data_IF_918290526807
#
_entry.id   IF_918290526807
#
_cell.length_a   1.000
_cell.length_b   1.000
_cell.length_c   1.000
_cell.angle_alpha   90.00
_cell.angle_beta   90.00
_cell.angle_gamma   90.00
#
_symmetry.space_group_name_H-M   'P 1'
#
loop_
_entity.id
_entity.type
_entity.pdbx_description
1 polymer ?
#
# COMPACT_ATOMS: atom_id res chain seq x y z
N UNK A 1 18.45 2.41 11.49
CA UNK A 1 17.69 2.22 10.51
C UNK A 1 16.13 1.72 10.78
N UNK A 2 15.34 1.56 9.93
CA UNK A 2 13.79 0.22 10.41
C UNK A 2 14.12 -0.81 9.61
N UNK A 3 14.20 -2.04 9.93
CA UNK A 3 14.07 -3.39 9.08
C UNK A 3 12.46 -4.03 9.22
N UNK A 4 12.23 -4.64 8.11
CA UNK A 4 10.98 -5.62 7.84
C UNK A 4 11.16 -6.80 8.52
N UNK A 5 10.58 -7.39 9.29
CA UNK A 5 10.48 -8.90 9.71
C UNK A 5 9.11 -9.59 8.58
N UNK A 6 9.22 -10.73 9.43
CA UNK A 6 8.26 -11.77 8.97
C UNK A 6 7.67 -11.78 7.37
N UNK A 7 8.55 -11.17 6.51
CA UNK A 7 7.75 -10.97 5.40
C UNK A 7 8.03 -12.17 4.18
N UNK A 8 7.02 -12.40 3.71
CA UNK A 8 6.75 -13.37 2.83
C UNK A 8 7.07 -13.24 1.68
N UNK A 9 8.48 -13.34 1.03
CA UNK A 9 8.45 -12.68 -0.58
C UNK A 9 7.86 -13.66 -1.36
N UNK A 10 7.14 -13.25 -3.13
CA UNK A 10 6.61 -13.59 -3.70
C UNK A 10 7.11 -13.75 -5.03
N UNK A 11 7.01 -14.61 -5.59
CA UNK A 11 7.92 -14.19 -7.13
C UNK A 11 7.07 -13.91 -7.47
N UNK A 12 6.34 -14.51 -8.07
CA UNK A 12 4.32 -13.96 -8.96
C UNK A 12 3.88 -12.71 -8.44
N UNK A 13 3.89 -11.70 -9.85
CA UNK A 13 2.70 -10.97 -8.96
C UNK A 13 1.50 -10.80 -9.38
N UNK A 14 0.77 -12.03 -9.59
CA UNK A 14 -0.90 -12.29 -10.69
C UNK A 14 -1.43 -11.12 -9.73
N UNK A 15 -1.88 -10.69 -8.62
CA UNK A 15 -2.34 -10.11 -7.71
C UNK A 15 -2.29 -8.53 -8.55
N UNK A 16 -1.11 -8.03 -8.34
CA UNK A 16 -0.87 -6.69 -9.07
C UNK A 16 -1.25 -6.71 -10.43
N UNK A 17 -0.77 -7.86 -11.21
CA UNK A 17 -1.19 -7.65 -12.95
C UNK A 17 -2.31 -8.22 -13.17
N UNK A 18 -3.48 -8.45 -12.07
CA UNK A 18 -4.88 -8.48 -12.07
C UNK A 18 -5.31 -7.45 -12.00
N UNK A 19 -4.56 -6.51 -11.17
CA UNK A 19 -4.96 -5.04 -10.70
C UNK A 19 -4.96 -4.26 -11.65
N UNK A 20 -4.30 -4.29 -12.49
CA UNK A 20 -3.81 -3.45 -13.63
C UNK A 20 -4.64 -3.54 -14.95
N UNK A 21 -5.35 -5.32 -15.21
CA UNK A 21 -6.26 -5.57 -15.88
C UNK A 21 -6.85 -4.89 -15.45
N UNK A 22 -7.83 -4.92 -14.51
CA UNK A 22 -8.68 -4.86 -14.16
C UNK A 22 -9.12 -3.49 -14.05
N UNK A 23 -8.41 -2.73 -13.54
CA UNK A 23 -8.71 -1.16 -13.37
C UNK A 23 -7.78 0.03 -14.33
N UNK A 24 -7.03 -1.21 -15.17
CA UNK A 24 -5.92 -0.17 -16.34
C UNK A 24 -5.51 1.03 -15.58
N UNK A 25 -4.50 0.83 -14.52
CA UNK A 25 -3.75 1.21 -14.04
C UNK A 25 -2.00 0.72 -13.99
N UNK A 26 -1.16 1.26 -13.88
CA UNK A 26 0.01 0.82 -13.98
C UNK A 26 1.03 1.16 -12.79
N UNK A 27 1.06 0.10 -12.03
CA UNK A 27 2.01 0.33 -10.64
C UNK A 27 3.44 0.47 -11.04
N UNK A 28 4.38 1.73 -10.57
CA UNK A 28 5.73 2.17 -10.86
C UNK A 28 6.73 0.81 -10.17
N UNK A 29 7.62 0.51 -10.98
CA UNK A 29 8.51 -0.92 -11.16
C UNK A 29 8.83 -0.62 -9.69
N UNK A 30 9.88 -0.09 -8.95
CA UNK A 30 9.66 0.06 -7.47
C UNK A 30 8.65 -0.23 -6.58
N UNK A 31 7.35 0.13 -6.93
CA UNK A 31 6.85 -0.03 -5.72
C UNK A 31 6.20 -1.76 -5.94
N UNK A 32 5.88 -2.45 -7.18
CA UNK A 32 5.84 -3.89 -7.38
C UNK A 32 7.20 -4.35 -6.23
N UNK A 33 8.44 -4.06 -6.90
CA UNK A 33 9.68 -4.61 -6.46
C UNK A 33 9.89 -4.70 -4.96
N UNK A 34 9.08 -3.39 -4.64
CA UNK A 34 9.29 -3.67 -2.44
C UNK A 34 7.90 -4.39 -2.39
N UNK A 35 6.67 -4.42 -2.79
CA UNK A 35 5.33 -5.15 -1.88
C UNK A 35 5.63 -7.16 -2.77
N UNK A 36 6.48 -6.83 -3.63
CA UNK A 36 6.99 -8.25 -4.00
C UNK A 36 7.63 -8.92 -2.50
N UNK A 37 8.54 -8.55 -2.46
CA UNK A 37 10.15 -8.67 -1.41
C UNK A 37 9.12 -8.73 0.33
N UNK A 38 8.32 -7.67 0.07
CA UNK A 38 8.24 -7.37 1.56
C UNK A 38 6.66 -7.70 2.02
N UNK A 39 5.88 -8.85 0.95
CA UNK A 39 4.69 -9.20 1.24
C UNK A 39 4.64 -9.96 2.75
N UNK A 40 3.45 -9.31 3.43
CA UNK A 40 2.94 -9.46 4.25
C UNK A 40 3.95 -8.94 5.38
N UNK A 41 4.41 -8.11 5.20
CA UNK A 41 6.09 -7.63 5.92
C UNK A 41 5.58 -6.79 7.38
N UNK A 42 6.20 -6.65 8.20
CA UNK A 42 5.83 -5.91 9.61
C UNK A 42 7.50 -4.97 9.67
N UNK A 43 7.10 -3.66 10.09
CA UNK A 43 8.05 -2.79 10.15
C UNK A 43 8.29 -2.98 11.32
N UNK A 44 9.67 -3.40 11.47
CA UNK A 44 10.06 -3.16 13.21
C UNK A 44 9.80 -1.86 14.11
N UNK A 45 10.10 -0.89 13.09
CA UNK A 45 9.27 0.48 14.11
C UNK A 45 7.96 0.70 13.33
N UNK A 46 6.81 0.56 13.70
CA UNK A 46 5.35 1.18 13.35
C UNK A 46 5.67 3.44 13.36
N UNK A 47 5.72 3.54 13.77
CA UNK A 47 5.47 4.68 14.02
C UNK A 47 6.28 5.41 13.28
N UNK A 48 6.07 7.03 12.51
CA UNK A 48 6.52 7.73 11.77
C UNK A 48 6.36 9.22 12.12
N UNK A 49 6.79 9.64 11.66
CA UNK A 49 6.28 11.43 11.33
C UNK A 49 5.98 11.73 9.64
N UNK A 50 5.16 12.84 9.10
CA UNK A 50 5.06 13.23 8.49
C UNK A 50 4.71 14.46 8.53
N UNK A 51 5.52 15.76 8.45
CA UNK A 51 4.82 16.90 8.56
C UNK A 51 4.13 17.24 10.08
N UNK A 52 5.18 16.89 10.77
CA UNK A 52 4.66 16.70 12.38
C UNK A 52 3.26 15.94 12.83
N UNK A 53 2.81 15.37 11.83
CA UNK A 53 1.47 14.55 12.16
C UNK A 53 2.15 12.98 12.59
N UNK A 54 1.84 12.41 13.38
CA UNK A 54 2.50 10.95 13.64
C UNK A 54 1.58 9.98 13.00
N UNK A 55 1.88 8.59 12.22
CA UNK A 55 1.16 7.52 11.66
C UNK A 55 1.65 6.03 12.20
N UNK A 56 0.89 5.26 11.55
CA UNK A 56 1.23 4.11 12.30
C UNK A 56 0.86 3.52 11.19
N UNK A 57 2.25 2.32 10.73
CA UNK A 57 1.66 1.70 9.62
C UNK A 57 2.22 0.14 10.50
N UNK A 58 1.34 -0.87 10.46
CA UNK A 58 1.65 -2.37 10.76
C UNK A 58 2.10 -3.41 10.43
N UNK A 59 1.40 -3.45 9.05
CA UNK A 59 1.83 -4.73 8.21
C UNK A 59 1.65 -3.73 6.80
N UNK A 60 2.77 -4.70 5.87
CA UNK A 60 2.44 -4.36 4.73
C UNK A 60 1.51 -5.35 4.03
N UNK A 61 0.56 -5.54 2.67
CA UNK A 61 -0.44 -6.20 2.48
C UNK A 61 0.24 -7.32 1.56
N UNK A 62 -0.62 -8.37 1.52
CA UNK A 62 -0.29 -9.61 0.61
C UNK A 62 -0.20 -9.21 -0.41
N UNK A 63 0.71 -9.60 -1.61
CA UNK A 63 0.70 -9.75 -2.61
C UNK A 63 -0.09 -11.12 -3.30
N UNK A 64 0.09 -12.28 -2.44
CA UNK A 64 0.35 -13.66 -2.85
C UNK A 64 -1.15 -13.77 -2.99
N UNK A 65 -1.22 -14.44 -4.11
CA UNK A 65 -2.93 -14.96 -4.76
C UNK A 65 -3.51 -15.92 -3.73
N UNK A 66 -2.17 -16.47 -3.46
CA UNK A 66 -2.88 -17.69 -2.21
C UNK A 66 -3.47 -17.68 -1.09
N UNK A 67 -3.26 -16.16 -0.51
CA UNK A 67 -3.26 -15.49 0.82
C UNK A 67 -4.94 -15.08 0.50
N UNK A 68 -5.80 -15.78 1.56
CA UNK A 68 -6.90 -14.90 1.76
C UNK A 68 -7.59 -13.64 1.22
N UNK A 69 -6.65 -13.06 2.36
CA UNK A 69 -6.35 -11.60 2.16
C UNK A 69 -5.47 -10.96 1.16
N UNK A 70 -5.58 -10.57 0.33
CA UNK A 70 -4.78 -9.79 -0.46
C UNK A 70 -4.96 -8.80 -1.00
N UNK A 71 -3.73 -8.12 -1.90
CA UNK A 71 -3.97 -6.68 -2.08
C UNK A 71 -5.16 -6.54 -3.44
N UNK A 72 -5.64 -7.78 -4.19
CA UNK A 72 -6.65 -7.49 -5.08
C UNK A 72 -7.62 -7.79 -4.37
N UNK A 73 -8.10 -8.35 -3.58
CA UNK A 73 -9.01 -8.68 -2.69
C UNK A 73 -9.60 -7.28 -2.06
N UNK A 74 -8.67 -6.36 -1.30
CA UNK A 74 -8.86 -5.60 -0.79
C UNK A 74 -9.40 -4.37 -1.67
N UNK A 75 -7.93 -3.98 -2.95
CA UNK A 75 -9.07 -3.15 -3.82
C UNK A 75 -10.45 -3.54 -4.44
N UNK A 76 -10.44 -4.79 -5.13
CA UNK A 76 -12.12 -4.90 -5.17
C UNK A 76 -12.73 -4.70 -4.02
N UNK A 77 -12.80 -4.81 -3.08
CA UNK A 77 -13.90 -4.58 -2.14
C UNK A 77 -13.69 -3.02 -1.78
N UNK A 78 -12.57 -1.87 -1.71
CA UNK A 78 -12.48 -0.73 -1.61
C UNK A 78 -13.32 -0.18 -2.64
N UNK A 79 -13.08 -0.03 -3.87
CA UNK A 79 -13.52 0.01 -4.76
C UNK A 79 -15.00 -0.57 -5.56
N UNK A 80 -15.62 -0.66 -5.10
CA UNK A 80 -16.80 -1.62 -5.25
C UNK A 80 -17.93 -0.78 -6.33
N UNK A 81 -17.06 0.90 -7.01
CA UNK A 81 -18.18 0.95 -8.27
C UNK A 81 -16.33 1.89 -8.12
N UNK A 82 -16.44 1.64 -10.25
CA UNK A 82 -15.57 2.30 -11.14
C UNK A 82 -15.78 3.79 -11.28
N UNK A 83 -15.33 4.79 -10.32
CA UNK A 83 -15.06 5.67 -10.47
C UNK A 83 -13.54 6.71 -10.72
N UNK A 84 -13.71 8.01 -11.24
CA UNK A 84 -11.92 8.92 -11.59
C UNK A 84 -11.08 8.32 -10.22
N UNK A 85 -11.25 8.17 -9.02
CA UNK A 85 -10.32 7.63 -8.22
C UNK A 85 -10.59 6.13 -7.98
N UNK A 86 -9.18 5.56 -7.99
CA UNK A 86 -9.03 4.52 -7.61
C UNK A 86 -8.24 4.15 -6.13
N UNK A 87 -8.38 3.54 -5.37
CA UNK A 87 -7.84 3.60 -4.13
C UNK A 87 -7.04 1.73 -3.89
N UNK A 88 -5.93 1.53 -3.99
CA UNK A 88 -5.34 0.57 -4.02
C UNK A 88 -4.70 0.57 -2.56
N UNK A 89 -4.92 -0.52 -1.24
CA UNK A 89 -4.54 -0.30 -0.17
C UNK A 89 -3.34 -1.24 0.08
N UNK A 90 -1.94 -0.71 0.01
CA UNK A 90 -0.86 -1.67 0.41
C UNK A 90 -0.21 -1.78 2.03
N UNK A 91 -1.27 -1.05 2.79
CA UNK A 91 -0.61 -1.38 4.18
C UNK A 91 -1.24 -1.52 5.16
N UNK A 92 -1.74 -1.59 6.50
CA UNK A 92 -2.53 -1.51 7.25
C UNK A 92 -2.03 -0.84 8.89
N UNK A 93 -3.18 0.03 9.29
CA UNK A 93 -2.42 0.23 10.77
C UNK A 93 -2.82 -0.57 11.80
N UNK A 94 -3.89 -1.55 11.36
CA UNK A 94 -3.12 -2.57 12.54
C UNK A 94 -5.12 -2.20 13.39
N UNK A 95 -5.64 -1.47 13.32
CA UNK A 95 -7.11 -1.22 13.58
C UNK A 95 -8.27 -1.19 12.66
N UNK A 96 -7.78 -2.04 11.51
CA UNK A 96 -8.96 -1.44 10.62
C UNK A 96 -8.90 -0.87 9.19
N UNK A 97 -7.57 0.13 9.30
CA UNK A 97 -7.59 1.31 8.47
C UNK A 97 -6.24 0.76 7.20
N UNK A 98 -6.03 1.31 6.23
CA UNK A 98 -5.42 1.76 5.27
C UNK A 98 -4.52 2.29 4.99
N UNK A 99 -3.30 2.18 4.24
CA UNK A 99 -2.58 3.38 3.31
C UNK A 99 -2.78 2.86 2.16
N UNK A 100 -3.84 3.47 0.92
CA UNK A 100 -3.58 3.35 -0.20
C UNK A 100 -2.75 4.44 -1.34
N UNK A 101 -2.39 3.49 -2.22
CA UNK A 101 -2.32 4.61 -3.62
C UNK A 101 -3.40 4.88 -4.17
N UNK A 102 -3.24 6.45 -4.23
CA UNK A 102 -4.24 6.57 -5.13
C UNK A 102 -4.60 7.07 -6.68
N UNK A 103 -5.09 6.34 -7.28
CA UNK A 103 -4.74 7.16 -8.65
C UNK A 103 -6.16 7.83 -9.21
N UNK A 104 -5.88 8.96 -9.87
CA UNK A 104 -6.64 9.69 -10.30
C UNK A 104 -6.96 9.81 -12.16
N UNK A 105 -8.02 9.34 -12.58
CA UNK A 105 -8.07 9.21 -14.14
C UNK A 105 -7.25 8.13 -14.27
N UNK A 106 -7.07 7.14 -13.81
CA UNK A 106 -6.01 6.20 -13.78
C UNK A 106 -4.41 6.61 -13.69
N UNK A 107 -4.19 7.87 -13.67
CA UNK A 107 -2.76 8.43 -13.39
C UNK A 107 -2.71 8.47 -11.36
N UNK A 108 -1.34 7.79 -11.09
CA UNK A 108 -0.69 8.13 -9.87
C UNK A 108 -0.72 9.23 -9.46
N UNK A 109 -1.24 9.31 -8.03
CA UNK A 109 -1.36 10.45 -6.96
C UNK A 109 -0.46 10.26 -6.09
N UNK A 110 -1.50 10.37 -5.07
CA UNK A 110 -1.08 10.52 -3.56
C UNK A 110 -1.17 9.08 -2.92
N UNK A 111 -0.19 9.05 -1.93
CA UNK A 111 -0.45 8.18 -0.82
C UNK A 111 -1.13 8.91 0.09
N UNK A 112 -2.57 7.90 0.49
CA UNK A 112 -3.67 8.54 0.94
C UNK A 112 -3.65 7.51 2.42
N UNK A 113 -4.39 8.08 3.38
CA UNK A 113 -4.96 7.07 4.71
C UNK A 113 -6.67 6.95 4.67
N UNK A 114 -6.50 5.73 4.63
CA UNK A 114 -8.40 5.75 4.64
C UNK A 114 -8.80 4.88 6.04
N UNK A 115 -9.65 6.44 6.59
CA UNK A 115 -10.09 5.91 8.32
C UNK A 115 -11.19 5.32 8.00
N UNK A 116 -11.54 4.01 7.51
CA UNK A 116 -13.05 2.89 7.60
C UNK A 116 -13.79 3.48 8.35
N UNK A 117 -13.70 3.85 9.90
CA UNK A 117 -14.57 3.43 10.67
C UNK A 117 -15.22 5.31 10.12
N UNK A 118 -14.67 6.63 10.16
CA UNK A 118 -15.11 7.56 9.59
C UNK A 118 -15.47 8.18 8.40
N UNK A 119 -15.01 6.94 7.16
CA UNK A 119 -14.99 6.84 6.06
C UNK A 119 -13.92 8.36 5.36
N UNK A 120 -13.33 8.66 5.95
CA UNK A 120 -12.31 9.74 5.33
C UNK A 120 -11.37 8.94 5.16
N UNK A 121 -10.71 9.76 4.02
CA UNK A 121 -9.40 9.55 3.39
C UNK A 121 -8.92 11.35 3.73
N UNK A 122 -7.58 10.92 3.39
CA UNK A 122 -6.85 12.47 3.77
C UNK A 122 -5.45 11.72 3.05
N UNK A 123 -4.45 12.82 2.95
CA UNK A 123 -3.39 12.91 2.38
C UNK A 123 -2.28 12.30 2.99
N UNK A 124 -1.07 11.50 2.97
CA UNK A 124 -0.16 11.57 3.65
C UNK A 124 1.00 11.82 3.27
N UNK A 125 1.14 11.80 2.15
CA UNK A 125 2.56 11.83 1.12
C UNK A 125 2.57 12.05 -0.54
N UNK A 126 3.50 12.51 -0.71
CA UNK A 126 3.55 12.78 -2.37
C UNK A 126 3.68 11.52 -3.23
N UNK A 127 4.60 10.93 -2.38
CA UNK A 127 4.95 9.34 -2.95
C UNK A 127 5.26 8.12 -2.23
N UNK A 128 5.29 6.91 -2.63
CA UNK A 128 5.39 5.70 -2.05
C UNK A 128 6.92 5.52 -1.41
N UNK A 129 8.53 6.58 -2.23
CA UNK A 129 9.28 6.83 -1.60
C UNK A 129 9.23 7.41 -0.24
N UNK A 130 8.25 8.22 -0.69
CA UNK A 130 8.52 9.58 0.13
C UNK A 130 7.97 8.81 2.19
N UNK A 131 7.07 7.88 1.88
CA UNK A 131 6.75 7.17 2.88
C UNK A 131 7.55 6.17 3.44
N UNK A 132 8.38 5.75 2.41
CA UNK A 132 9.19 4.66 3.55
C UNK A 132 10.66 5.78 3.62
N UNK A 133 11.04 7.03 2.55
CA UNK A 133 11.83 7.25 3.53
C UNK A 133 11.41 8.22 4.90
N UNK A 134 10.39 8.50 5.26
CA UNK A 134 9.79 8.70 6.70
C UNK A 134 9.71 7.58 7.26
N UNK A 135 9.78 6.19 6.84
CA UNK A 135 9.99 5.30 8.21
C UNK A 135 10.91 4.88 8.13
N UNK A 136 11.65 5.30 7.65
CA UNK A 136 13.57 5.01 7.71
C UNK A 136 13.71 3.45 7.12
N UNK A 137 12.78 3.73 6.17
CA UNK A 137 12.63 1.81 5.42
C UNK A 137 14.13 1.92 3.98
N UNK A 138 15.15 1.63 3.82
CA UNK A 138 15.85 1.75 2.69
C UNK A 138 15.27 0.99 1.52
N UNK A 139 15.21 1.60 0.73
CA UNK A 139 14.52 1.13 -0.36
C UNK A 139 16.10 1.14 -1.27
N UNK A 140 16.59 -1.07 -1.83
CA UNK A 140 17.35 -0.92 -2.90
C UNK A 140 16.77 -1.34 -3.61
N UNK A 141 18.04 -0.14 -4.71
CA UNK A 141 17.80 0.29 -6.10
C UNK A 141 18.32 -1.31 -6.80
#
# INVERSE_FOLDING_TARGET
>A
MNTIKLAKPVEKTETIQQIHDLYGIEFPVDIISFLKKNSRGIPNKKDFLINNKKYFLTAFVSVSAVDRVNILKLTNQLNSELKEKLYVPFAMDGVGNFYCIEYIFKKLNHIVFWDMEIDMISNVCDSFRDLLEAMNIKVKN
#
